data_IF_461749432621
#
_entry.id   IF_461749432621
#
_cell.length_a   1.000
_cell.length_b   1.000
_cell.length_c   1.000
_cell.angle_alpha   90.00
_cell.angle_beta   90.00
_cell.angle_gamma   90.00
#
_symmetry.space_group_name_H-M   'P 1'
#
loop_
_entity.id
_entity.type
_entity.pdbx_description
1 polymer ?
#
# COMPACT_ATOMS: atom_id res chain seq x y z
N UNK A 1 36.61 0.73 13.60
CA UNK A 1 35.46 -0.53 13.08
C UNK A 1 34.36 0.18 13.28
N UNK A 2 33.68 0.65 13.69
CA UNK A 2 32.30 1.09 14.09
C UNK A 2 31.76 2.14 12.54
N UNK A 3 32.59 3.38 11.81
CA UNK A 3 32.05 3.48 10.74
C UNK A 3 32.31 2.64 9.48
N UNK A 4 33.66 1.99 9.22
CA UNK A 4 33.84 0.93 8.22
C UNK A 4 32.65 0.09 7.99
N UNK A 5 32.15 -0.05 9.18
CA UNK A 5 31.05 -2.00 9.42
C UNK A 5 29.53 -1.18 9.34
N UNK A 6 29.56 -0.01 9.43
CA UNK A 6 27.75 0.98 9.03
C UNK A 6 28.17 1.34 7.28
N UNK A 7 29.23 1.59 6.74
CA UNK A 7 29.33 2.20 5.41
C UNK A 7 29.43 0.80 4.27
N UNK A 8 29.78 -0.32 5.31
CA UNK A 8 29.96 -1.47 4.15
C UNK A 8 28.31 -2.19 4.67
N UNK A 9 27.49 -2.03 5.86
CA UNK A 9 26.12 -2.74 5.51
C UNK A 9 25.34 -1.52 5.00
N UNK A 10 25.52 -0.16 4.62
CA UNK A 10 24.64 0.55 3.73
C UNK A 10 25.19 0.22 2.05
N UNK A 11 26.62 -0.20 1.89
CA UNK A 11 26.71 -0.51 0.69
C UNK A 11 26.23 -1.81 0.54
N UNK A 12 26.30 -3.17 1.00
CA UNK A 12 26.09 -4.37 1.02
C UNK A 12 24.78 -4.37 0.74
N UNK A 13 23.92 -4.27 1.92
CA UNK A 13 22.61 -4.04 2.25
C UNK A 13 21.42 -3.40 1.03
N UNK A 14 22.43 -2.28 0.79
CA UNK A 14 21.58 -0.91 -0.28
C UNK A 14 21.91 -1.74 -0.83
N UNK A 15 22.51 -2.44 -2.05
CA UNK A 15 22.93 -3.04 -2.92
C UNK A 15 21.93 -4.30 -3.22
N UNK A 16 21.76 -5.25 -2.47
CA UNK A 16 20.75 -6.46 -2.52
C UNK A 16 19.25 -5.64 -2.66
N UNK A 17 19.01 -4.41 -1.44
CA UNK A 17 17.52 -3.96 -1.15
C UNK A 17 17.36 -3.41 -3.17
N UNK A 18 18.37 -2.39 -3.33
CA UNK A 18 18.22 -1.81 -4.86
C UNK A 18 17.69 -3.16 -5.59
N UNK A 19 18.32 -4.24 -5.90
CA UNK A 19 18.35 -5.41 -6.07
C UNK A 19 17.40 -6.33 -6.66
N UNK A 20 16.70 -6.25 -5.26
CA UNK A 20 15.70 -6.99 -5.11
C UNK A 20 14.30 -7.12 -5.82
N UNK A 21 13.95 -7.88 -6.40
CA UNK A 21 12.45 -7.79 -6.95
C UNK A 21 11.26 -7.53 -6.40
N UNK A 22 11.51 -7.71 -4.81
CA UNK A 22 10.41 -6.99 -3.64
C UNK A 22 10.29 -5.45 -3.87
N UNK A 23 11.69 -4.70 -4.11
CA UNK A 23 11.58 -3.19 -3.82
C UNK A 23 12.19 -2.31 -4.87
N UNK A 24 11.57 -2.86 -6.56
CA UNK A 24 12.18 -2.07 -7.70
C UNK A 24 11.91 -0.66 -7.59
N UNK A 25 10.98 -0.07 -6.87
CA UNK A 25 10.89 1.24 -6.30
C UNK A 25 11.84 1.74 -5.27
N UNK A 26 12.56 0.94 -4.93
CA UNK A 26 13.52 2.22 -3.56
C UNK A 26 14.46 2.62 -4.49
N UNK A 27 15.14 2.36 -5.60
CA UNK A 27 16.11 3.34 -6.20
C UNK A 27 15.96 4.58 -6.45
N UNK A 28 14.07 4.64 -6.48
CA UNK A 28 13.62 6.08 -6.79
C UNK A 28 13.54 6.69 -4.99
N UNK A 29 14.46 6.35 -4.31
CA UNK A 29 14.10 7.24 -3.00
C UNK A 29 15.80 7.58 -2.64
N UNK A 30 16.66 7.56 -3.28
CA UNK A 30 17.96 8.52 -3.15
C UNK A 30 18.10 10.04 -2.79
N UNK A 31 17.93 9.88 -1.41
CA UNK A 31 18.42 11.39 -1.03
C UNK A 31 17.25 11.69 -0.28
N UNK A 32 16.96 13.25 0.29
CA UNK A 32 15.58 13.75 0.99
C UNK A 32 14.14 13.93 0.09
N UNK A 33 13.43 12.69 0.23
CA UNK A 33 12.01 13.51 -1.18
C UNK A 33 11.65 14.87 -0.65
N UNK A 34 11.04 15.44 -1.97
CA UNK A 34 10.47 17.14 -1.85
C UNK A 34 9.62 17.20 -0.98
N UNK A 35 8.71 15.86 -0.45
CA UNK A 35 6.93 16.40 0.15
C UNK A 35 7.70 16.31 1.41
N UNK A 36 8.95 15.95 2.18
CA UNK A 36 9.61 16.02 2.91
C UNK A 36 9.61 17.56 3.17
N UNK A 37 9.97 18.32 2.65
CA UNK A 37 10.69 19.42 2.68
C UNK A 37 9.27 20.50 2.48
N UNK A 38 8.63 20.30 1.83
CA UNK A 38 7.52 21.23 1.38
C UNK A 38 6.43 21.07 2.42
N UNK A 39 6.40 19.87 3.49
CA UNK A 39 5.17 19.68 4.51
C UNK A 39 5.61 20.45 5.99
N UNK A 40 4.48 20.86 6.44
CA UNK A 40 4.28 21.75 7.89
C UNK A 40 4.73 21.03 9.04
N UNK A 41 5.11 21.38 9.98
CA UNK A 41 5.23 20.74 11.49
C UNK A 41 4.00 20.06 11.85
N UNK A 42 2.82 20.08 11.70
CA UNK A 42 1.71 19.60 11.85
C UNK A 42 1.09 18.45 10.58
N UNK A 43 1.96 17.98 9.74
CA UNK A 43 1.16 17.40 8.67
C UNK A 43 2.11 16.24 8.96
N UNK A 44 2.45 15.60 10.17
CA UNK A 44 3.26 14.32 10.60
C UNK A 44 2.34 13.01 9.69
N UNK A 45 1.21 13.37 9.52
CA UNK A 45 0.31 11.95 9.35
C UNK A 45 0.08 11.79 8.48
N UNK A 46 0.44 13.03 7.38
CA UNK A 46 0.89 12.99 5.98
C UNK A 46 1.75 12.52 5.29
N UNK A 47 2.95 13.15 5.67
CA UNK A 47 3.86 12.49 5.87
C UNK A 47 4.49 11.20 6.23
N UNK A 48 3.86 10.04 6.76
CA UNK A 48 4.14 8.92 7.46
C UNK A 48 3.49 8.12 6.24
N UNK A 49 1.94 9.07 5.97
CA UNK A 49 0.97 7.91 5.04
C UNK A 49 1.81 7.77 3.57
N UNK A 50 2.82 9.50 3.08
CA UNK A 50 3.18 9.34 1.52
C UNK A 50 4.78 8.42 1.71
N UNK A 51 5.31 8.36 2.70
CA UNK A 51 6.51 7.14 3.41
C UNK A 51 6.09 5.93 3.13
N UNK A 52 4.63 5.59 3.56
CA UNK A 52 3.94 4.08 3.50
C UNK A 52 3.84 3.43 2.45
N UNK A 53 3.31 4.35 1.90
CA UNK A 53 2.84 4.17 0.32
C UNK A 53 3.83 3.96 -1.10
N UNK A 54 4.96 5.28 -0.51
CA UNK A 54 6.46 4.90 -1.27
C UNK A 54 7.05 3.89 -1.15
N UNK A 55 7.07 3.42 -0.21
CA UNK A 55 7.91 1.73 0.06
C UNK A 55 7.16 0.80 0.62
N UNK A 56 6.08 0.90 -0.54
CA UNK A 56 4.94 -0.12 -1.00
C UNK A 56 4.71 -0.85 0.83
N UNK A 57 4.58 -0.30 1.82
CA UNK A 57 3.80 -1.38 2.75
C UNK A 57 2.41 -1.46 2.43
N UNK A 58 1.87 -0.55 1.69
CA UNK A 58 0.25 -0.80 1.72
C UNK A 58 -0.09 -1.22 0.50
N UNK A 59 0.59 -2.47 -0.43
CA UNK A 59 1.20 -3.73 -1.47
C UNK A 59 0.44 -4.55 -0.81
N UNK A 60 -1.11 -4.99 -0.25
CA UNK A 60 -0.87 -6.57 0.34
C UNK A 60 -0.12 -7.38 -0.50
N UNK A 61 0.41 -7.47 -2.06
CA UNK A 61 1.22 -8.04 -3.23
C UNK A 61 2.69 -8.25 -2.25
N UNK A 62 3.04 -7.46 -1.97
CA UNK A 62 4.36 -7.24 -1.71
C UNK A 62 4.39 -8.29 -0.05
N UNK A 63 3.48 -8.85 0.77
CA UNK A 63 3.26 -9.68 2.46
C UNK A 63 4.05 -11.27 1.06
N UNK A 64 5.41 -11.55 1.00
CA UNK A 64 5.76 -12.50 0.83
C UNK A 64 5.60 -13.72 1.92
N UNK A 65 5.00 -13.48 3.18
CA UNK A 65 5.00 -14.25 4.06
C UNK A 65 3.14 -14.31 4.10
N UNK A 66 2.28 -14.11 3.04
CA UNK A 66 1.04 -14.30 3.20
C UNK A 66 1.22 -15.17 2.22
N UNK A 67 -0.03 -16.19 2.05
CA UNK A 67 -0.60 -17.24 0.73
C UNK A 67 -0.97 -16.14 -0.08
N UNK A 68 -1.21 -17.21 -1.10
CA UNK A 68 -1.36 -15.95 -2.46
C UNK A 68 -2.98 -15.59 -2.65
N UNK A 69 -3.76 -16.01 -1.95
CA UNK A 69 -4.84 -15.79 -1.87
C UNK A 69 -5.05 -14.73 -0.87
N UNK A 70 -4.63 -14.55 -0.33
CA UNK A 70 -4.24 -13.60 1.14
C UNK A 70 -3.55 -12.23 0.47
N UNK A 71 -3.18 -12.63 -0.56
CA UNK A 71 -1.97 -11.47 -1.08
C UNK A 71 -2.96 -10.83 -1.93
N UNK A 72 -3.94 -11.03 -2.43
CA UNK A 72 -5.39 -10.57 -3.74
C UNK A 72 -5.42 -8.91 -3.16
N UNK A 73 -6.07 -8.50 -4.14
CA UNK A 73 -6.74 -7.02 -4.03
C UNK A 73 -7.52 -7.21 -3.18
N UNK A 74 -7.77 -6.40 -1.65
CA UNK A 74 -8.91 -6.28 -0.81
C UNK A 74 -10.04 -5.84 -1.26
N UNK A 75 -10.10 -4.85 -2.38
CA UNK A 75 -11.41 -4.49 -2.97
C UNK A 75 -11.58 -4.88 -3.92
N UNK A 76 -11.07 -5.81 -4.98
CA UNK A 76 -12.05 -6.75 -6.38
C UNK A 76 -11.35 -8.42 -5.98
N UNK A 77 -11.13 -8.75 -5.28
CA UNK A 77 -10.44 -9.97 -5.34
C UNK A 77 -9.52 -10.81 -6.11
N UNK A 78 -9.47 -10.33 -7.28
CA UNK A 78 -8.53 -10.65 -8.14
C UNK A 78 -7.34 -11.23 -8.27
N UNK A 79 -6.42 -9.88 -8.58
CA UNK A 79 -5.12 -10.12 -8.70
C UNK A 79 -4.33 -9.49 -7.31
N UNK A 80 -3.11 -9.53 -7.37
CA UNK A 80 -2.22 -9.58 -6.52
C UNK A 80 -2.52 -7.69 -5.98
N UNK A 81 -2.27 -7.66 -4.45
CA UNK A 81 -2.76 -5.90 -4.48
C UNK A 81 -1.40 -4.98 -4.65
N UNK A 82 -1.32 -4.74 -5.79
CA UNK A 82 -0.22 -3.98 -6.18
C UNK A 82 -0.88 -2.28 -6.46
N UNK A 83 0.05 -1.01 -6.30
CA UNK A 83 -0.23 -0.14 -6.76
C UNK A 83 -0.70 0.44 -8.12
N UNK A 84 0.07 -0.76 -8.89
CA UNK A 84 -0.08 -0.58 -10.22
C UNK A 84 -1.28 -1.24 -10.62
N UNK A 85 -1.89 -2.56 -10.04
CA UNK A 85 -3.29 -2.97 -10.15
C UNK A 85 -4.21 -2.11 -9.61
N UNK A 86 -4.26 -1.29 -8.64
CA UNK A 86 -4.94 -0.51 -7.71
C UNK A 86 -5.17 0.43 -8.95
N UNK A 87 -3.82 1.42 -9.69
CA UNK A 87 -4.39 2.51 -10.40
C UNK A 87 -5.03 1.97 -11.89
N UNK A 88 -4.86 0.97 -12.26
CA UNK A 88 -5.12 0.23 -13.79
C UNK A 88 -5.99 -0.54 -13.78
N UNK A 89 -5.95 -1.75 -13.29
CA UNK A 89 -6.53 -3.10 -13.34
C UNK A 89 -7.88 -3.04 -12.26
N UNK A 90 -7.72 -2.57 -11.35
CA UNK A 90 -8.63 -2.70 -10.62
C UNK A 90 -9.92 -1.51 -10.73
N UNK A 91 -10.83 -2.69 -11.09
CA UNK A 91 -12.39 -2.28 -11.51
C UNK A 91 -13.06 -1.49 -10.10
N UNK A 92 -13.18 -2.30 -9.26
CA UNK A 92 -13.92 -1.67 -7.58
C UNK A 92 -12.70 -0.21 -7.55
N UNK A 93 -11.75 0.12 -7.55
CA UNK A 93 -10.85 1.48 -8.08
C UNK A 93 -11.75 2.08 -8.91
N UNK A 94 -11.51 1.60 -10.18
CA UNK A 94 -11.97 2.47 -11.73
C UNK A 94 -13.66 2.83 -10.96
N UNK A 95 -14.28 2.06 -10.53
CA UNK A 95 -15.85 2.41 -10.61
C UNK A 95 -15.90 3.68 -9.66
N UNK A 96 -15.31 4.07 -8.58
CA UNK A 96 -15.49 4.37 -7.23
C UNK A 96 -14.91 5.55 -7.25
N UNK A 97 -13.91 5.73 -7.76
CA UNK A 97 -12.61 6.79 -7.67
C UNK A 97 -11.85 7.17 -9.13
N UNK A 98 -11.04 8.16 -9.37
CA UNK A 98 -10.23 8.72 -10.07
C UNK A 98 -8.60 7.72 -10.28
N UNK A 99 -8.48 7.42 -11.56
CA UNK A 99 -7.31 6.54 -12.06
C UNK A 99 -6.30 7.38 -11.75
N UNK A 100 -5.82 7.41 -10.32
CA UNK A 100 -4.42 7.97 -10.23
C UNK A 100 -3.00 8.19 -11.26
N UNK A 101 -3.07 9.13 -11.81
CA UNK A 101 -1.83 9.33 -12.34
C UNK A 101 -0.81 9.07 -11.58
N UNK A 102 0.66 8.96 -11.25
CA UNK A 102 1.68 8.81 -10.63
C UNK A 102 1.33 9.17 -9.46
N UNK A 103 0.87 8.29 -8.35
CA UNK A 103 0.69 8.35 -6.85
C UNK A 103 1.72 8.47 -6.38
N UNK A 104 2.50 7.62 -6.76
CA UNK A 104 3.78 7.72 -5.91
C UNK A 104 4.86 8.50 -6.15
N UNK A 105 4.38 10.09 -6.60
CA UNK A 105 5.30 10.74 -6.81
C UNK A 105 6.44 11.75 -5.82
N UNK A 106 7.78 12.15 -6.10
CA UNK A 106 8.02 12.87 -4.60
C UNK A 106 7.39 14.38 -4.19
N UNK A 107 6.99 14.71 -5.08
CA UNK A 107 5.54 15.67 -5.09
C UNK A 107 4.66 15.66 -3.59
N UNK A 108 4.10 14.75 -3.21
CA UNK A 108 3.44 13.83 -2.49
C UNK A 108 1.89 14.44 -3.29
N UNK A 109 2.07 14.70 -4.61
CA UNK A 109 0.43 14.77 -5.01
C UNK A 109 -0.59 13.81 -5.10
N UNK A 110 -0.10 13.10 -4.91
CA UNK A 110 -0.78 10.84 -4.88
C UNK A 110 -1.16 11.38 -3.38
N UNK A 111 -1.66 11.81 -2.53
CA UNK A 111 -2.25 11.49 -1.26
C UNK A 111 -3.40 11.53 -1.33
N UNK A 112 -4.33 12.59 -2.32
CA UNK A 112 -5.79 12.46 -1.99
C UNK A 112 -5.95 10.82 -2.67
N UNK A 113 -5.60 10.53 -3.59
CA UNK A 113 -5.53 8.95 -4.30
C UNK A 113 -5.07 7.78 -2.87
N UNK A 114 -4.27 8.09 -2.22
CA UNK A 114 -3.71 7.09 -1.08
C UNK A 114 -4.84 7.06 -0.02
N UNK A 115 -5.87 8.05 0.48
CA UNK A 115 -6.04 8.23 1.44
C UNK A 115 -8.04 8.15 0.84
N UNK A 116 -8.51 8.27 -0.53
CA UNK A 116 -9.62 7.15 -1.41
C UNK A 116 -9.29 6.10 -1.16
N UNK A 117 -8.29 5.11 -1.67
CA UNK A 117 -7.91 4.11 -1.24
C UNK A 117 -8.08 3.16 0.40
N UNK A 118 -7.71 4.29 1.17
CA UNK A 118 -7.88 3.43 2.75
C UNK A 118 -8.72 3.86 2.86
N UNK A 119 -9.80 4.80 2.55
CA UNK A 119 -11.05 4.60 2.50
C UNK A 119 -11.64 3.61 2.24
N UNK A 120 -11.66 3.19 0.83
CA UNK A 120 -12.06 2.06 -0.19
C UNK A 120 -12.24 0.69 0.74
N UNK A 121 -10.90 0.89 0.94
CA UNK A 121 -10.82 -0.71 1.88
C UNK A 121 -11.46 -0.87 3.14
N UNK A 122 -12.01 0.43 3.90
CA UNK A 122 -12.30 0.38 5.39
C UNK A 122 -13.84 -0.39 4.54
N UNK A 123 -14.50 0.59 3.85
CA UNK A 123 -15.72 0.44 3.20
C UNK A 123 -15.77 -0.46 2.90
N UNK A 124 -15.19 -1.83 1.97
CA UNK A 124 -15.09 -2.61 1.77
C UNK A 124 -14.96 -4.01 2.74
N UNK A 125 -14.33 -3.79 4.06
CA UNK A 125 -13.87 -4.72 5.21
C UNK A 125 -15.59 -4.40 5.84
N UNK A 126 -15.76 -3.57 6.16
CA UNK A 126 -16.81 -3.35 6.56
C UNK A 126 -18.08 -3.70 6.04
N UNK A 127 -18.39 -3.94 4.83
CA UNK A 127 -19.32 -4.73 4.18
C UNK A 127 -19.40 -6.07 4.02
N UNK A 128 -17.96 -6.66 4.27
CA UNK A 128 -18.12 -8.29 4.48
C UNK A 128 -18.18 -8.55 5.85
N UNK A 129 -18.13 -7.83 6.71
CA UNK A 129 -18.46 -8.30 7.95
C UNK A 129 -19.86 -8.08 8.18
N UNK A 130 -20.63 -7.04 7.34
CA UNK A 130 -22.55 -7.43 7.63
C UNK A 130 -22.67 -8.15 6.67
N UNK A 131 -22.17 -8.54 5.91
CA UNK A 131 -22.42 -9.84 4.85
C UNK A 131 -22.13 -11.33 6.15
N UNK A 132 -20.93 -11.29 6.63
CA UNK A 132 -20.84 -12.49 7.67
C UNK A 132 -21.68 -12.58 8.88
N UNK A 133 -22.02 -11.33 9.49
CA UNK A 133 -23.48 -11.51 10.44
C UNK A 133 -24.63 -12.01 9.98
N UNK A 134 -24.79 -11.13 8.44
CA UNK A 134 -26.25 -11.44 7.89
C UNK A 134 -26.30 -13.29 7.70
N UNK A 135 -25.01 -13.90 6.90
CA UNK A 135 -24.86 -15.26 7.12
C UNK A 135 -24.63 -16.20 8.13
N UNK A 136 -23.92 -15.40 9.43
CA UNK A 136 -24.25 -16.24 10.38
C UNK A 136 -25.89 -16.14 11.11
N UNK A 137 -26.43 -15.07 10.98
CA UNK A 137 -27.50 -15.13 11.16
C UNK A 137 -29.03 -16.26 10.13
N UNK A 138 -28.77 -16.21 8.99
CA UNK A 138 -29.52 -17.21 8.57
C UNK A 138 -29.08 -18.21 8.91
N UNK A 139 -27.59 -18.84 9.28
CA UNK A 139 -27.50 -20.38 9.67
C UNK A 139 -28.07 -20.34 10.93
N UNK A 140 -28.44 -19.67 11.94
CA UNK A 140 -28.92 -19.95 13.27
C UNK A 140 -30.29 -20.20 12.93
N UNK A 141 -31.35 -19.32 11.96
CA UNK A 141 -32.71 -19.84 11.97
C UNK A 141 -32.93 -20.49 10.73
N UNK A 142 -32.24 -21.44 10.18
CA UNK A 142 -32.19 -22.42 9.66
C UNK A 142 -31.92 -23.90 10.09
N UNK A 143 -31.09 -23.65 11.63
CA UNK A 143 -30.93 -24.52 12.37
C UNK A 143 -32.35 -24.85 13.70
N UNK A 144 -33.21 -23.88 13.59
CA UNK A 144 -34.10 -23.94 14.45
C UNK A 144 -35.65 -24.94 13.81
#
# INVERSE_FOLDING_TARGET
LRERDIEVDEQERGEEVRMSRSCGRYERVNGVPRYIGVCKRNEGKRLVRIARWRCGNEERGNRYWMNEEERKCRLCGRERETVEHMRRECEYVRDKGERGRDVLNEDGRGIGWMEMIERLRKEKEREREREGIEIERERVCVSE
#
